data_IF_032952421358
#
_entry.id   IF_032952421358
#
_cell.length_a   1.000
_cell.length_b   1.000
_cell.length_c   1.000
_cell.angle_alpha   90.00
_cell.angle_beta   90.00
_cell.angle_gamma   90.00
#
_symmetry.space_group_name_H-M   'P 1'
#
loop_
_entity.id
_entity.type
_entity.pdbx_description
1 polymer ?
#
# COMPACT_ATOMS: atom_id res chain seq x y z
N UNK A 1 7.51 10.35 9.48
CA UNK A 1 6.49 10.38 8.29
C UNK A 1 7.53 11.34 7.22
N UNK A 2 7.48 10.13 6.33
CA UNK A 2 8.53 10.73 5.10
C UNK A 2 7.61 11.60 4.59
N UNK A 3 8.50 12.65 3.60
CA UNK A 3 7.83 13.66 2.43
C UNK A 3 7.00 13.20 1.69
N UNK A 4 6.12 13.93 1.47
CA UNK A 4 4.87 13.52 0.22
C UNK A 4 5.29 13.40 -1.42
N UNK A 5 5.44 12.15 -1.59
CA UNK A 5 6.35 12.01 -3.17
C UNK A 5 7.98 11.42 -3.06
N UNK A 6 8.47 11.22 -1.90
CA UNK A 6 9.44 10.96 -2.20
C UNK A 6 10.36 10.29 -2.92
N UNK A 7 9.56 9.12 -3.37
CA UNK A 7 9.49 8.15 -4.15
C UNK A 7 9.91 8.13 -5.67
N UNK A 8 9.46 10.35 -6.10
CA UNK A 8 9.56 10.36 -7.12
C UNK A 8 11.06 10.57 -7.50
N UNK A 9 12.14 10.99 -6.29
CA UNK A 9 13.68 11.15 -6.24
C UNK A 9 14.36 9.91 -6.11
N UNK A 10 13.90 9.00 -6.06
CA UNK A 10 14.21 7.60 -6.42
C UNK A 10 13.78 6.95 -7.50
N UNK A 11 15.24 7.47 -8.58
CA UNK A 11 15.09 7.47 -10.28
C UNK A 11 15.28 5.38 -10.52
N UNK A 12 15.98 4.54 -9.37
CA UNK A 12 15.64 2.86 -10.07
C UNK A 12 14.38 3.15 -9.53
N UNK A 13 14.15 2.92 -7.81
CA UNK A 13 12.42 2.79 -7.87
C UNK A 13 11.46 3.43 -8.98
N UNK A 14 11.37 4.05 -9.43
CA UNK A 14 10.83 4.88 -10.64
C UNK A 14 11.02 4.16 -11.50
N UNK A 15 12.24 3.63 -12.40
CA UNK A 15 12.07 3.07 -13.01
C UNK A 15 11.57 1.41 -12.89
N UNK A 16 11.49 0.89 -12.34
CA UNK A 16 10.98 -0.39 -11.88
C UNK A 16 9.46 -0.07 -11.98
N UNK A 17 9.31 0.66 -11.76
CA UNK A 17 7.76 0.86 -11.57
C UNK A 17 6.88 1.74 -12.60
N UNK A 18 7.57 2.61 -13.75
CA UNK A 18 7.23 3.45 -14.48
C UNK A 18 6.16 2.89 -15.46
N UNK A 19 6.70 1.85 -16.24
CA UNK A 19 5.62 0.77 -16.75
C UNK A 19 3.75 0.54 -16.46
N UNK A 20 3.72 0.10 -14.90
CA UNK A 20 2.77 0.24 -13.98
C UNK A 20 2.24 1.36 -14.07
N UNK A 21 2.61 2.56 -13.63
CA UNK A 21 2.41 3.53 -13.08
C UNK A 21 1.66 4.36 -14.39
N UNK A 22 2.12 4.13 -15.61
CA UNK A 22 1.45 4.45 -16.85
C UNK A 22 0.30 4.13 -17.03
N UNK A 23 -0.26 3.08 -16.85
CA UNK A 23 -1.47 1.94 -17.12
C UNK A 23 -2.74 3.01 -16.37
N UNK A 24 -3.33 3.35 -17.40
CA UNK A 24 -4.71 3.75 -16.68
C UNK A 24 -5.80 3.20 -15.68
N UNK A 25 -5.54 1.43 -15.55
CA UNK A 25 -6.13 0.85 -14.73
C UNK A 25 -5.53 1.46 -13.34
N UNK A 26 -4.03 1.57 -13.12
CA UNK A 26 -3.26 1.99 -11.97
C UNK A 26 -3.61 2.94 -11.84
N UNK A 27 -3.43 3.69 -12.39
CA UNK A 27 -4.14 5.43 -12.34
C UNK A 27 -5.10 5.87 -11.86
N UNK A 28 -6.45 4.93 -11.95
CA UNK A 28 -7.72 5.16 -11.58
C UNK A 28 -7.71 4.76 -10.53
N UNK A 29 -6.74 3.81 -9.81
CA UNK A 29 -7.14 3.83 -8.15
C UNK A 29 -6.90 5.33 -7.42
N UNK A 30 -6.70 6.64 -7.55
CA UNK A 30 -6.84 7.85 -7.47
C UNK A 30 -8.14 8.25 -7.45
N UNK A 31 -9.05 7.25 -8.01
CA UNK A 31 -10.41 8.11 -7.45
C UNK A 31 -11.14 7.23 -6.33
N UNK A 32 -10.65 6.31 -5.42
CA UNK A 32 -11.13 5.76 -4.75
C UNK A 32 -10.28 5.57 -3.40
N UNK A 33 -10.97 6.35 -2.43
CA UNK A 33 -11.00 6.45 -1.16
C UNK A 33 -10.53 5.02 -0.67
N UNK A 34 -8.91 5.38 -0.04
CA UNK A 34 -8.59 3.94 0.62
C UNK A 34 -9.44 4.08 2.33
N UNK A 35 -8.84 4.96 2.90
CA UNK A 35 -9.17 5.94 4.26
C UNK A 35 -9.73 7.18 4.17
N UNK A 36 -10.06 7.92 5.23
CA UNK A 36 -10.83 9.22 5.12
C UNK A 36 -10.11 10.03 4.93
N UNK A 37 -8.94 10.16 4.56
CA UNK A 37 -8.24 11.39 3.85
C UNK A 37 -7.17 11.12 2.31
N UNK A 38 -6.51 10.01 2.15
CA UNK A 38 -5.75 9.03 1.06
C UNK A 38 -6.76 9.14 -0.19
N UNK A 39 -6.16 8.69 -1.30
CA UNK A 39 -6.38 7.30 -2.37
C UNK A 39 -5.82 6.63 -2.38
N UNK A 40 -6.01 5.28 -2.90
CA UNK A 40 -5.48 4.15 -3.00
C UNK A 40 -4.75 3.99 -3.95
N UNK A 41 -4.20 4.73 -4.61
CA UNK A 41 -3.38 5.26 -5.07
C UNK A 41 -1.91 5.63 -4.71
N UNK A 42 -2.28 6.63 -3.76
CA UNK A 42 -1.21 7.27 -2.68
C UNK A 42 -0.72 5.69 -1.77
N UNK A 43 -1.49 5.44 -1.88
CA UNK A 43 -1.95 4.29 -0.31
C UNK A 43 -0.53 2.75 -1.07
N UNK A 44 -1.16 2.50 -2.54
CA UNK A 44 -0.05 1.41 -3.22
C UNK A 44 1.36 2.09 -3.37
N UNK A 45 1.52 3.35 -3.89
CA UNK A 45 3.06 3.87 -3.80
C UNK A 45 3.63 3.89 -3.00
N UNK A 46 3.05 4.58 -1.64
CA UNK A 46 3.38 4.47 -0.50
C UNK A 46 3.94 3.04 0.04
N UNK A 47 3.28 2.17 0.32
CA UNK A 47 3.40 0.61 0.17
C UNK A 47 4.83 -0.07 -0.77
N UNK A 48 4.41 0.15 -2.13
CA UNK A 48 5.39 -0.25 -2.80
C UNK A 48 6.67 0.08 -2.50
N UNK A 49 6.74 1.35 -2.18
CA UNK A 49 8.44 2.11 -2.02
C UNK A 49 9.21 1.58 -0.99
N UNK A 50 8.14 1.61 0.35
CA UNK A 50 9.04 1.45 1.45
C UNK A 50 8.96 0.04 1.60
N UNK A 51 8.38 -1.02 1.30
CA UNK A 51 8.87 -2.26 0.49
C UNK A 51 9.67 -2.70 -0.07
N UNK A 52 9.79 -1.97 -1.40
CA UNK A 52 11.15 -1.73 -2.01
C UNK A 52 12.68 -1.39 -1.25
N UNK A 53 12.28 -0.58 -0.92
CA UNK A 53 13.54 0.04 0.51
C UNK A 53 13.55 -0.94 1.67
N UNK A 54 12.69 -1.43 1.83
CA UNK A 54 13.30 -2.74 2.96
C UNK A 54 13.77 -4.12 2.11
N UNK A 55 13.24 -4.36 1.25
CA UNK A 55 13.80 -5.64 0.48
C UNK A 55 15.17 -5.79 -0.27
N UNK A 56 15.20 -3.83 -0.60
CA UNK A 56 16.84 -3.30 -0.92
C UNK A 56 17.66 -3.72 0.16
N UNK A 57 17.34 -3.15 1.22
CA UNK A 57 18.31 -2.94 2.37
C UNK A 57 18.57 -4.54 2.84
N UNK A 58 17.82 -5.15 2.48
CA UNK A 58 17.79 -6.79 3.16
C UNK A 58 18.59 -7.74 2.04
N UNK A 59 18.96 -7.15 0.64
CA UNK A 59 19.40 -7.91 -0.34
C UNK A 59 18.51 -8.81 -1.10
N UNK A 60 16.72 -8.91 -1.06
CA UNK A 60 15.98 -9.05 -1.48
C UNK A 60 15.53 -9.00 -2.60
N UNK A 61 14.94 -9.80 -3.37
CA UNK A 61 13.88 -9.14 -4.44
C UNK A 61 12.96 -8.52 -4.10
N UNK A 62 13.72 -6.92 -4.52
CA UNK A 62 13.39 -5.71 -4.65
C UNK A 62 12.31 -5.18 -5.71
N UNK A 63 12.78 -5.85 -6.71
CA UNK A 63 12.06 -5.66 -7.91
C UNK A 63 10.67 -5.93 -7.79
N UNK A 64 10.75 -7.29 -7.66
CA UNK A 64 9.37 -8.10 -7.67
C UNK A 64 8.63 -7.35 -6.54
N UNK A 65 9.22 -7.03 -5.53
CA UNK A 65 8.40 -6.39 -4.27
C UNK A 65 7.73 -5.05 -4.71
N UNK A 66 8.73 -3.70 -5.54
CA UNK A 66 8.33 -2.64 -5.82
C UNK A 66 6.95 -2.85 -6.77
N UNK A 67 6.96 -3.75 -7.63
CA UNK A 67 6.45 -4.34 -8.89
C UNK A 67 4.66 -4.71 -8.09
N UNK A 68 5.39 -5.74 -7.34
CA UNK A 68 3.75 -6.42 -6.81
C UNK A 68 3.03 -5.16 -5.03
N UNK A 69 3.54 -4.90 -4.96
CA UNK A 69 3.27 -3.58 -3.91
C UNK A 69 2.48 -2.31 -4.88
N UNK A 70 3.21 -2.02 -5.77
CA UNK A 70 2.03 -1.36 -6.75
C UNK A 70 1.09 -1.55 -6.53
N UNK A 71 0.85 -2.84 -7.05
CA UNK A 71 -0.48 -3.34 -7.29
C UNK A 71 -1.29 -4.51 -6.43
N UNK A 72 -0.68 -4.70 -5.26
CA UNK A 72 -1.34 -5.44 -4.09
C UNK A 72 -2.92 -4.93 -3.80
N UNK A 73 -3.08 -3.51 -4.10
CA UNK A 73 -4.40 -3.28 -4.04
C UNK A 73 -5.25 -2.90 -5.07
N UNK A 74 -5.15 -3.24 -6.50
CA UNK A 74 -5.02 -3.32 -7.77
C UNK A 74 -7.46 -3.66 -7.37
N UNK A 75 -7.87 -2.94 -7.04
CA UNK A 75 -9.20 -3.40 -7.21
C UNK A 75 -9.79 -1.54 -7.11
N UNK A 76 -11.35 -1.72 -7.79
CA UNK A 76 -12.31 -0.64 -8.31
C UNK A 76 -13.59 -0.58 -7.51
N UNK A 77 -13.71 -0.90 -6.41
CA UNK A 77 -15.07 -0.70 -5.43
C UNK A 77 -14.79 -0.07 -3.87
N UNK A 78 -15.36 0.69 -3.12
CA UNK A 78 -15.23 1.13 -1.82
C UNK A 78 -15.71 -0.48 -1.47
N UNK A 79 -14.91 -0.80 -0.30
CA UNK A 79 -15.22 -2.04 0.81
C UNK A 79 -16.00 -1.31 1.98
N UNK A 80 -16.56 -0.60 1.95
CA UNK A 80 -17.64 -0.22 3.24
C UNK A 80 -18.36 -0.30 2.72
N UNK A 81 -19.30 0.21 1.67
CA UNK A 81 -20.56 -0.15 1.08
C UNK A 81 -20.72 -1.87 0.35
N UNK A 82 -19.37 -2.20 -0.20
CA UNK A 82 -20.01 -2.97 -1.28
C UNK A 82 -19.82 -4.51 -0.12
N UNK A 83 -20.28 -5.07 -0.31
CA UNK A 83 -20.54 -6.79 0.78
C UNK A 83 -20.18 -7.62 -0.72
N UNK A 84 -19.58 -8.72 -0.76
CA UNK A 84 -19.42 -9.89 -0.89
C UNK A 84 -19.89 -11.19 -0.29
N UNK A 85 -21.01 -11.96 -0.72
CA UNK A 85 -21.20 -13.01 -0.23
C UNK A 85 -20.26 -14.07 0.01
N UNK A 86 -19.32 -14.25 -0.75
CA UNK A 86 -18.04 -14.97 -1.10
C UNK A 86 -16.96 -15.24 -0.11
N UNK A 87 -17.45 -13.74 0.99
CA UNK A 87 -15.82 -13.58 1.96
C UNK A 87 -15.79 -11.96 2.30
N UNK A 88 -14.87 -12.07 3.05
CA UNK A 88 -14.32 -11.06 4.47
C UNK A 88 -14.21 -10.26 3.05
N UNK A 89 -13.56 -8.92 3.08
CA UNK A 89 -12.87 -7.71 2.40
C UNK A 89 -11.61 -8.06 2.38
N UNK A 90 -10.79 -8.23 3.55
CA UNK A 90 -9.39 -8.99 3.61
C UNK A 90 -9.25 -10.13 2.65
N UNK A 91 -10.11 -11.32 2.45
CA UNK A 91 -10.12 -12.33 1.80
C UNK A 91 -10.20 -11.99 0.03
N UNK A 92 -11.41 -11.16 0.09
CA UNK A 92 -11.78 -11.04 -1.33
C UNK A 92 -10.48 -10.13 -2.19
N UNK A 93 -10.09 -8.83 -1.69
CA UNK A 93 -9.51 -7.95 -2.65
C UNK A 93 -7.65 -8.76 -3.26
N UNK A 94 -7.66 -9.14 -2.56
CA UNK A 94 -6.27 -9.98 -2.55
C UNK A 94 -6.25 -10.45 -4.23
N UNK A 95 -7.19 -11.76 -4.20
CA UNK A 95 -7.71 -12.36 -5.23
C UNK A 95 -8.51 -11.32 -6.43
N UNK A 96 -9.01 -10.11 -6.30
CA UNK A 96 -9.53 -9.74 -7.42
C UNK A 96 -8.18 -8.86 -7.65
N UNK A 97 -7.22 -7.84 -6.74
CA UNK A 97 -6.16 -7.25 -7.50
C UNK A 97 -5.15 -8.54 -7.89
N UNK A 98 -5.01 -9.40 -7.73
CA UNK A 98 -4.16 -10.37 -8.06
C UNK A 98 -4.61 -10.71 -9.79
N UNK A 99 -6.21 -10.78 -10.13
CA UNK A 99 -6.62 -11.19 -11.21
C UNK A 99 -7.02 -10.16 -12.27
N UNK A 100 -6.80 -8.28 -11.15
CA UNK A 100 -6.33 -7.55 -12.51
C UNK A 100 -5.30 -7.51 -12.85
N UNK A 101 -4.37 -7.48 -12.05
CA UNK A 101 -2.83 -7.19 -11.87
C UNK A 101 -1.96 -8.37 -13.23
N UNK A 102 -2.58 -9.34 -13.43
CA UNK A 102 -2.58 -10.40 -14.64
C UNK A 102 -3.21 -10.58 -15.48
N UNK A 103 -4.22 -9.18 -15.87
CA UNK A 103 -4.87 -8.64 -16.82
C UNK A 103 -3.84 -7.52 -17.45
N UNK A 104 -2.51 -6.90 -16.91
CA UNK A 104 -2.15 -5.85 -16.97
C UNK A 104 -0.48 -6.11 -17.00
N UNK A 105 0.07 -7.16 -16.62
CA UNK A 105 1.42 -7.32 -16.49
C UNK A 105 1.61 -8.98 -16.31
N UNK A 106 2.51 -9.36 -16.93
CA UNK A 106 2.86 -11.07 -16.60
C UNK A 106 3.66 -10.73 -15.03
N UNK A 107 2.69 -11.84 -14.12
CA UNK A 107 3.76 -11.69 -13.16
C UNK A 107 4.49 -12.98 -13.09
N UNK A 108 5.24 -13.02 -12.19
CA UNK A 108 5.96 -14.19 -11.80
C UNK A 108 5.64 -14.74 -10.02
N UNK A 109 5.64 -15.86 -10.04
CA UNK A 109 5.30 -16.51 -8.27
C UNK A 109 5.75 -15.74 -7.49
N UNK A 110 6.82 -14.95 -7.14
CA UNK A 110 6.49 -14.12 -5.69
C UNK A 110 5.68 -12.74 -6.20
N UNK A 111 5.26 -12.05 -7.37
CA UNK A 111 4.22 -11.10 -7.44
C UNK A 111 3.50 -11.71 -7.06
N UNK A 112 2.69 -12.71 -7.39
CA UNK A 112 1.67 -13.45 -6.83
C UNK A 112 1.25 -13.47 -5.92
N UNK A 113 2.18 -14.46 -5.26
CA UNK A 113 2.25 -14.29 -4.08
C UNK A 113 2.49 -13.05 -2.64
N UNK A 114 3.00 -12.03 -3.12
CA UNK A 114 2.98 -10.95 -2.44
C UNK A 114 1.51 -10.59 -2.82
N UNK A 115 0.80 -10.30 -3.69
CA UNK A 115 -0.23 -9.69 -4.05
C UNK A 115 -1.62 -10.54 -3.49
N UNK A 116 -1.63 -11.75 -3.75
CA UNK A 116 -2.71 -12.47 -3.03
C UNK A 116 -2.58 -12.91 -1.72
N UNK A 117 -1.26 -12.42 -0.64
CA UNK A 117 -1.08 -12.53 0.64
C UNK A 117 -0.61 -11.56 1.54
N UNK A 118 -0.96 -10.15 0.79
CA UNK A 118 -0.33 -9.21 1.83
C UNK A 118 -1.57 -8.35 2.76
N UNK A 119 -2.09 -9.48 2.56
CA UNK A 119 -3.25 -9.49 4.13
C UNK A 119 -3.14 -10.73 5.35
N UNK A 120 -1.72 -11.23 5.61
CA UNK A 120 -1.26 -12.06 6.76
C UNK A 120 -1.71 -11.78 7.90
N UNK A 121 -1.96 -12.39 9.02
CA UNK A 121 -2.60 -11.92 9.96
C UNK A 121 -4.25 -11.63 10.10
N UNK A 122 -4.87 -11.27 9.06
CA UNK A 122 -5.76 -10.52 8.90
C UNK A 122 -7.24 -11.53 8.07
N UNK A 123 -5.90 -12.65 7.32
CA UNK A 123 -6.35 -14.30 6.74
C UNK A 123 -5.37 -15.15 6.96
N UNK A 124 -5.85 -16.39 6.94
CA UNK A 124 -5.07 -17.26 7.10
C UNK A 124 -3.94 -17.95 5.71
N UNK A 125 -3.86 -17.10 4.80
CA UNK A 125 -2.87 -17.31 4.08
C UNK A 125 -1.38 -16.80 4.13
N UNK A 126 -0.41 -17.86 4.21
CA UNK A 126 0.59 -17.46 4.81
C UNK A 126 1.49 -17.19 3.75
N UNK A 127 2.15 -15.97 4.06
CA UNK A 127 3.56 -15.58 2.75
C UNK A 127 4.39 -16.97 2.84
N UNK A 128 4.56 -17.06 1.06
CA UNK A 128 5.59 -17.73 0.91
C UNK A 128 7.20 -17.29 1.34
N UNK A 129 7.13 -15.96 0.55
CA UNK A 129 8.39 -15.40 0.44
C UNK A 129 8.31 -14.16 1.22
N UNK A 130 9.55 -13.86 1.78
CA UNK A 130 10.01 -12.59 2.54
C UNK A 130 9.55 -11.38 2.08
N UNK A 131 9.48 -10.90 0.50
CA UNK A 131 8.72 -10.04 0.60
C UNK A 131 7.61 -10.01 0.49
N UNK A 132 6.50 -10.96 0.68
CA UNK A 132 5.40 -11.10 0.87
C UNK A 132 4.94 -10.60 2.30
N UNK A 133 5.70 -11.04 3.14
CA UNK A 133 5.71 -10.42 4.68
C UNK A 133 5.83 -8.83 4.81
N UNK A 134 6.93 -8.49 4.00
CA UNK A 134 7.39 -7.20 4.13
C UNK A 134 6.41 -6.06 3.31
N UNK A 135 5.60 -6.65 2.82
CA UNK A 135 4.70 -6.01 2.03
C UNK A 135 3.42 -6.17 2.98
N UNK A 136 3.12 -7.11 3.23
CA UNK A 136 1.87 -6.99 4.22
C UNK A 136 1.97 -6.23 5.70
N UNK A 137 3.25 -6.54 6.19
CA UNK A 137 3.42 -5.34 7.42
C UNK A 137 3.87 -4.17 6.79
N UNK A 138 4.12 -3.80 5.85
CA UNK A 138 4.03 -2.15 5.61
C UNK A 138 2.93 -1.72 5.19
N UNK A 139 1.94 -2.67 4.41
CA UNK A 139 0.57 -2.11 3.83
C UNK A 139 -0.70 -2.13 5.44
N UNK A 140 -0.21 -2.88 6.10
CA UNK A 140 -0.51 -2.95 7.69
C UNK A 140 -0.78 -1.45 8.35
N UNK A 141 0.73 -0.94 8.22
CA UNK A 141 1.47 0.25 9.07
C UNK A 141 0.78 1.35 8.45
N UNK A 142 0.94 0.99 6.90
CA UNK A 142 0.61 2.39 6.53
C UNK A 142 -1.13 2.81 6.23
N UNK A 143 -1.98 1.63 6.58
CA UNK A 143 -3.40 1.72 6.74
C UNK A 143 -3.35 2.66 8.28
N UNK A 144 -2.54 1.83 9.22
CA UNK A 144 -2.93 2.51 10.58
C UNK A 144 -2.35 4.04 10.92
N UNK A 145 -1.06 3.91 10.10
CA UNK A 145 -1.01 5.39 10.19
C UNK A 145 -1.33 6.32 9.65
N UNK A 146 -2.33 6.15 8.88
CA UNK A 146 -3.06 7.05 7.73
C UNK A 146 -4.10 7.46 8.94
N UNK A 147 -4.87 6.20 9.59
CA UNK A 147 -5.89 6.39 10.09
C UNK A 147 -5.39 7.18 11.75
N UNK A 148 -4.45 7.27 12.10
CA UNK A 148 -4.17 7.66 12.72
C UNK A 148 -3.78 9.32 13.06
N UNK A 149 -3.02 9.43 11.56
CA UNK A 149 -2.40 10.73 11.59
C UNK A 149 -2.97 12.10 11.78
N UNK A 150 -4.15 12.48 11.02
CA UNK A 150 -5.48 13.17 11.44
C UNK A 150 -5.30 13.74 13.46
N UNK A 151 -5.53 12.26 14.24
CA UNK A 151 -5.86 13.04 15.32
C UNK A 151 -4.41 13.20 15.96
N UNK A 152 -2.99 12.26 15.44
CA UNK A 152 -2.13 13.33 16.30
C UNK A 152 -1.55 14.30 15.44
N UNK A 153 -1.91 14.78 14.70
CA UNK A 153 -2.02 16.18 14.16
C UNK A 153 -2.88 17.13 15.07
N UNK A 154 -3.86 16.76 15.08
CA UNK A 154 -5.39 17.68 16.33
C UNK A 154 -4.38 17.68 17.72
N UNK A 155 -3.73 16.69 18.46
CA UNK A 155 -2.93 16.61 19.40
C UNK A 155 -2.15 17.30 19.68
N UNK A 156 -1.00 17.41 18.58
CA UNK A 156 -0.12 18.12 18.66
C UNK A 156 -0.19 20.00 18.38
N UNK A 157 -1.41 20.06 17.71
CA UNK A 157 -1.60 21.41 17.45
C UNK A 157 -2.49 21.71 19.06
N UNK A 158 -3.08 21.16 19.45
CA UNK A 158 -3.73 21.62 20.56
C UNK A 158 -2.40 21.52 22.06
N UNK A 159 -1.99 20.42 21.74
CA UNK A 159 -0.36 20.67 22.74
C UNK A 159 -0.09 22.01 22.55
N UNK A 160 0.63 22.33 21.42
CA UNK A 160 1.16 23.15 21.18
C UNK A 160 0.94 24.74 21.42
N UNK A 161 -0.94 24.94 21.54
CA UNK A 161 -1.46 26.04 21.48
C UNK A 161 -1.29 26.05 22.91
N UNK A 162 -1.68 25.20 23.95
CA UNK A 162 -1.95 25.06 25.54
C UNK A 162 -0.24 25.42 26.14
N UNK A 163 0.88 24.90 25.32
CA UNK A 163 2.53 25.48 25.47
C UNK A 163 2.53 26.95 25.47
N UNK A 164 2.13 27.47 24.78
CA UNK A 164 2.05 28.89 24.06
C UNK A 164 1.32 29.52 25.20
N UNK A 165 -0.28 29.23 25.67
CA UNK A 165 -0.99 29.52 26.56
C UNK A 165 0.11 29.85 28.11
N UNK A 166 0.81 28.96 28.21
CA UNK A 166 1.08 28.55 29.56
C UNK A 166 2.33 29.43 29.72
N UNK A 167 2.98 30.14 28.60
CA UNK A 167 4.26 30.95 28.46
C UNK A 167 4.13 32.33 28.20
N UNK A 168 2.88 32.70 28.20
CA UNK A 168 2.08 34.11 28.62
C UNK A 168 1.46 34.26 29.66
#
# INVERSE_FOLDING_TARGET
MKARNEWRNDKEYVALVADLLRQPAVQKLANYTQHHHSDRLQHSIAVSYDSYRIAKRLHLDYVSTARAGLLHDLFYYDWRTTKFDLGTHAFIHPRVALRNAEKLTRLNSKERDIILKHMFGATLAVPKYAESLIVSLVDDYEAEHEFFSPLKKKIHQRMKKYRLAKVN
#
